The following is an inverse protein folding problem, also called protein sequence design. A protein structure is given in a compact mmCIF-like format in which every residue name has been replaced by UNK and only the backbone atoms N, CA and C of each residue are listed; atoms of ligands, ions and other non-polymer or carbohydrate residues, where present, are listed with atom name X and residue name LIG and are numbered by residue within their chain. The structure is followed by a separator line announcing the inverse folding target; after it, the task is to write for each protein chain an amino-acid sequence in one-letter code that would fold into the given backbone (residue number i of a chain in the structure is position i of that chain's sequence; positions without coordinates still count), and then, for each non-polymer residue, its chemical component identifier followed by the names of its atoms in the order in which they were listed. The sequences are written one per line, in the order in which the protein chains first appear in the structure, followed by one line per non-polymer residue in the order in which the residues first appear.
data_IF_774565070481
#
_entry.id   IF_774565070481
#
_cell.length_a   1.000
_cell.length_b   1.000
_cell.length_c   1.000
_cell.angle_alpha   90.00
_cell.angle_beta   90.00
_cell.angle_gamma   90.00
#
_symmetry.space_group_name_H-M   'P 1'
#
loop_
_entity.id
_entity.type
_entity.pdbx_description
1 polymer ?
#
# COMPACT_ATOMS: atom_id res chain seq x y z
N UNK A 1 48.03 -21.47 7.97
CA UNK A 1 46.22 -21.02 8.52
C UNK A 1 45.45 -20.01 7.83
N UNK A 2 45.27 -20.29 6.60
CA UNK A 2 44.76 -18.86 5.32
C UNK A 2 43.62 -19.74 5.51
N UNK A 3 42.53 -19.26 5.60
CA UNK A 3 41.20 -19.32 5.10
C UNK A 3 40.04 -19.03 6.10
N UNK A 4 39.49 -17.81 6.42
CA UNK A 4 38.44 -17.24 6.67
C UNK A 4 38.20 -15.59 6.76
N UNK A 5 38.57 -15.34 5.28
CA UNK A 5 38.32 -14.38 4.40
C UNK A 5 37.80 -14.39 3.18
N UNK A 6 37.58 -15.02 2.54
CA UNK A 6 36.90 -15.71 1.21
C UNK A 6 35.18 -16.03 1.06
N UNK A 7 34.92 -16.00 2.41
CA UNK A 7 33.02 -15.86 2.50
C UNK A 7 32.72 -14.40 2.10
N UNK A 8 33.28 -13.41 2.17
CA UNK A 8 32.73 -11.85 2.22
C UNK A 8 33.03 -11.51 0.86
N UNK A 9 32.63 -12.24 -0.87
CA UNK A 9 32.66 -11.86 -2.09
C UNK A 9 31.96 -12.59 -2.73
N UNK A 10 31.22 -11.74 -3.62
CA UNK A 10 30.22 -12.64 -5.04
C UNK A 10 29.31 -13.19 -4.24
N UNK A 11 28.27 -11.88 -3.55
CA UNK A 11 26.79 -12.17 -4.74
C UNK A 11 26.06 -10.58 -4.06
N UNK A 12 26.87 -9.41 -4.40
CA UNK A 12 26.35 -8.58 -5.19
C UNK A 12 25.09 -8.93 -5.71
N UNK A 13 23.73 -7.76 -5.37
CA UNK A 13 22.20 -7.79 -5.55
C UNK A 13 22.09 -8.38 -6.63
N UNK A 14 20.55 -8.69 -6.64
CA UNK A 14 19.76 -8.98 -7.85
C UNK A 14 19.34 -7.64 -8.18
N UNK A 15 20.45 -6.68 -8.96
CA UNK A 15 20.09 -5.34 -9.13
C UNK A 15 18.99 -5.31 -10.63
N UNK A 16 19.19 -6.29 -11.55
CA UNK A 16 18.52 -6.18 -12.65
C UNK A 16 17.23 -6.70 -12.17
N UNK A 17 17.17 -7.45 -11.34
CA UNK A 17 15.83 -8.26 -11.33
C UNK A 17 14.87 -7.08 -10.43
N UNK A 18 15.51 -6.46 -9.70
CA UNK A 18 14.74 -4.97 -9.25
C UNK A 18 14.43 -4.02 -10.03
N UNK A 19 15.42 -3.87 -11.15
CA UNK A 19 14.86 -2.82 -12.02
C UNK A 19 13.86 -3.37 -12.82
N UNK A 20 14.10 -5.07 -13.40
CA UNK A 20 12.72 -5.25 -13.91
C UNK A 20 11.32 -5.57 -13.34
N UNK A 21 11.39 -5.83 -12.05
CA UNK A 21 10.22 -5.48 -10.97
C UNK A 21 9.50 -4.51 -11.01
N UNK A 22 10.68 -2.63 -11.14
CA UNK A 22 10.22 -1.89 -10.92
C UNK A 22 9.66 -1.01 -12.32
N UNK A 23 10.17 -1.79 -13.52
CA UNK A 23 9.57 -1.59 -14.65
C UNK A 23 8.55 -2.37 -14.83
N UNK A 24 8.03 -3.55 -14.33
CA UNK A 24 6.96 -4.10 -14.32
C UNK A 24 5.93 -3.53 -13.39
N UNK A 25 5.56 -2.98 -12.33
CA UNK A 25 5.52 -2.60 -11.11
C UNK A 25 4.66 -0.66 -12.03
N UNK A 26 5.23 -0.12 -12.59
CA UNK A 26 5.30 0.97 -13.15
C UNK A 26 4.57 0.56 -14.18
N UNK A 27 4.72 -0.37 -14.97
CA UNK A 27 3.97 -0.98 -16.79
C UNK A 27 2.22 -1.30 -16.10
N UNK A 28 2.56 -2.12 -15.02
CA UNK A 28 1.33 -2.54 -14.50
C UNK A 28 0.13 -1.78 -14.15
N UNK A 29 0.58 -0.35 -13.34
CA UNK A 29 0.34 0.69 -12.82
C UNK A 29 -0.56 1.46 -13.70
N UNK A 30 0.51 1.98 -15.25
CA UNK A 30 -0.02 2.62 -16.24
C UNK A 30 -0.97 1.35 -17.12
N UNK A 31 -0.77 0.21 -17.31
CA UNK A 31 -1.79 -0.18 -18.49
C UNK A 31 -3.28 -0.76 -17.88
N UNK A 32 -3.71 -0.48 -16.59
CA UNK A 32 -4.80 -0.18 -15.81
C UNK A 32 -5.85 0.87 -15.81
N UNK A 33 -5.57 1.78 -16.44
CA UNK A 33 -6.14 2.77 -16.40
C UNK A 33 -7.13 3.09 -18.15
N UNK A 34 -7.44 1.71 -18.66
CA UNK A 34 -8.22 1.66 -19.73
C UNK A 34 -9.98 2.16 -19.37
N UNK A 35 -10.14 3.13 -19.48
CA UNK A 35 -11.89 3.86 -19.32
C UNK A 35 -13.19 2.92 -20.02
N UNK A 36 -13.61 1.58 -19.80
CA UNK A 36 -14.47 1.04 -20.31
C UNK A 36 -16.15 2.14 -19.56
N UNK A 37 -16.26 2.53 -21.15
CA UNK A 37 -17.62 3.39 -20.82
C UNK A 37 -18.68 2.70 -20.15
N UNK A 38 -18.98 3.68 -19.31
CA UNK A 38 -20.41 3.73 -19.08
C UNK A 38 -21.26 4.54 -18.58
N UNK A 39 -22.55 5.12 -18.78
CA UNK A 39 -23.19 6.24 -19.18
C UNK A 39 -24.14 6.23 -17.96
N UNK A 40 -24.44 7.58 -17.67
CA UNK A 40 -25.78 7.98 -16.66
C UNK A 40 -25.38 7.91 -14.93
N UNK A 41 -25.72 9.23 -14.49
CA UNK A 41 -26.50 9.67 -13.86
C UNK A 41 -26.47 11.17 -13.49
N UNK A 42 -27.21 12.18 -13.27
CA UNK A 42 -26.22 13.64 -13.07
C UNK A 42 -26.80 14.44 -11.76
N UNK A 43 -27.53 13.50 -10.81
CA UNK A 43 -27.86 14.28 -9.47
C UNK A 43 -26.94 14.86 -8.59
N UNK A 44 -26.27 13.93 -8.25
CA UNK A 44 -25.30 13.67 -7.18
C UNK A 44 -24.21 14.21 -7.19
N UNK A 45 -23.18 13.97 -8.56
CA UNK A 45 -22.17 14.34 -9.61
C UNK A 45 -21.71 15.97 -9.02
N UNK A 46 -22.98 16.38 -8.82
CA UNK A 46 -22.90 18.20 -8.71
C UNK A 46 -21.99 18.50 -7.62
N UNK A 47 -22.41 18.21 -6.47
CA UNK A 47 -21.79 18.80 -5.25
C UNK A 47 -20.18 18.43 -5.15
N UNK A 48 -19.42 16.99 -5.55
CA UNK A 48 -17.86 16.82 -5.20
C UNK A 48 -17.36 17.73 -6.81
N UNK A 49 -17.82 17.82 -7.70
CA UNK A 49 -17.80 18.89 -8.79
C UNK A 49 -17.89 20.21 -7.97
N UNK A 50 -18.24 20.58 -7.79
CA UNK A 50 -18.42 21.89 -7.26
C UNK A 50 -17.46 22.35 -6.11
N UNK A 51 -17.38 21.26 -5.24
CA UNK A 51 -16.47 21.80 -4.52
C UNK A 51 -15.03 21.43 -5.20
N UNK A 52 -14.32 20.73 -6.01
CA UNK A 52 -13.20 20.42 -6.73
C UNK A 52 -13.09 21.50 -8.18
N UNK A 53 -14.43 21.92 -8.16
CA UNK A 53 -14.71 23.04 -9.25
C UNK A 53 -14.19 24.50 -8.11
N UNK A 54 -14.56 24.47 -7.20
CA UNK A 54 -14.29 25.94 -6.31
C UNK A 54 -12.68 25.91 -6.04
N UNK A 55 -11.90 24.57 -6.08
CA UNK A 55 -10.79 24.49 -5.70
C UNK A 55 -9.69 24.90 -6.74
N UNK A 56 -10.51 24.35 -7.98
CA UNK A 56 -9.84 24.70 -9.58
C UNK A 56 -10.31 25.86 -9.64
N UNK A 57 -11.22 26.74 -9.13
CA UNK A 57 -11.20 28.39 -9.53
C UNK A 57 -10.08 29.32 -8.28
N UNK A 58 -9.95 28.76 -7.43
CA UNK A 58 -9.01 29.26 -6.56
C UNK A 58 -7.71 28.91 -6.64
N UNK A 59 -7.27 27.81 -7.56
CA UNK A 59 -5.98 27.98 -7.68
C UNK A 59 -5.50 27.49 -9.43
N UNK A 60 -4.34 28.05 -9.66
CA UNK A 60 -4.06 28.21 -10.78
C UNK A 60 -3.86 26.25 -11.34
N UNK A 61 -4.11 25.99 -12.23
CA UNK A 61 -4.14 24.77 -13.06
C UNK A 61 -3.05 23.92 -12.73
N UNK A 62 -1.54 25.12 -13.25
CA UNK A 62 0.18 24.63 -12.39
C UNK A 62 -0.12 24.13 -11.65
N UNK A 63 -0.46 24.66 -10.57
CA UNK A 63 -0.42 24.55 -8.86
C UNK A 63 -0.93 22.84 -8.85
N UNK A 64 -2.32 23.02 -9.33
CA UNK A 64 -3.14 21.77 -9.38
C UNK A 64 -2.37 20.07 -9.44
N UNK A 65 -1.84 20.47 -10.57
CA UNK A 65 -0.28 19.08 -11.54
C UNK A 65 0.57 19.68 -10.65
N UNK A 66 1.38 20.37 -10.20
CA UNK A 66 2.80 20.66 -9.48
C UNK A 66 2.45 19.48 -7.82
N UNK A 67 1.38 19.99 -7.38
CA UNK A 67 0.75 19.33 -6.34
C UNK A 67 0.85 17.39 -6.08
N UNK A 68 -0.23 17.13 -7.12
CA UNK A 68 -0.11 16.12 -7.72
C UNK A 68 1.03 15.06 -8.09
N UNK A 69 1.88 16.22 -8.88
CA UNK A 69 2.84 14.98 -9.19
C UNK A 69 3.85 14.74 -8.39
N UNK A 70 3.96 15.86 -7.60
CA UNK A 70 5.04 15.49 -5.87
C UNK A 70 4.77 14.37 -5.21
N UNK A 71 3.15 14.49 -5.07
CA UNK A 71 2.50 13.40 -4.54
C UNK A 71 2.49 11.85 -5.04
N UNK A 72 2.64 11.92 -5.71
CA UNK A 72 3.08 10.40 -6.96
C UNK A 72 4.30 10.38 -6.62
N UNK A 73 5.34 11.16 -7.37
CA UNK A 73 6.71 11.07 -6.64
C UNK A 73 7.10 10.43 -5.35
N UNK A 74 6.49 10.98 -4.30
CA UNK A 74 6.70 10.51 -3.02
C UNK A 74 6.31 9.15 -3.04
N UNK A 75 5.05 8.60 -2.99
CA UNK A 75 4.17 7.08 -2.99
C UNK A 75 5.07 6.51 -3.81
N UNK A 76 5.60 6.84 -4.94
CA UNK A 76 6.70 5.70 -6.04
C UNK A 76 8.02 5.59 -4.98
N UNK A 77 8.86 6.65 -4.45
CA UNK A 77 9.83 6.08 -3.91
C UNK A 77 9.36 5.65 -2.67
N UNK A 78 8.52 6.17 -1.44
CA UNK A 78 7.55 4.90 -0.74
C UNK A 78 7.55 3.70 -1.25
N UNK A 79 6.84 3.25 -2.42
CA UNK A 79 6.44 1.86 -2.60
C UNK A 79 7.75 0.81 -2.83
N UNK A 80 8.61 1.74 -3.82
CA UNK A 80 10.16 0.88 -3.77
C UNK A 80 10.65 0.73 -2.90
N UNK A 81 10.68 1.38 -1.48
CA UNK A 81 11.54 1.67 -0.25
C UNK A 81 11.13 0.32 0.33
N UNK A 82 9.52 -0.05 0.11
CA UNK A 82 8.82 -1.55 1.14
C UNK A 82 9.02 -2.38 0.15
N UNK A 83 8.94 -2.43 -1.37
CA UNK A 83 9.17 -3.56 -2.37
C UNK A 83 11.10 -3.91 -1.52
N UNK A 84 11.90 -2.95 -1.39
CA UNK A 84 13.20 -3.33 -1.25
C UNK A 84 13.23 -3.97 0.13
N UNK A 85 12.50 -3.75 1.47
CA UNK A 85 12.41 -4.46 2.56
C UNK A 85 11.84 -5.78 2.45
N UNK A 86 11.05 -5.87 1.48
CA UNK A 86 10.32 -7.06 1.27
C UNK A 86 11.13 -8.46 0.38
N UNK A 87 11.72 -7.95 -1.00
CA UNK A 87 12.45 -8.72 -1.64
C UNK A 87 13.75 -9.01 -0.67
N UNK A 88 14.10 -8.14 0.10
CA UNK A 88 15.40 -8.60 0.55
C UNK A 88 15.10 -9.44 2.03
N UNK A 89 13.48 -9.37 2.63
CA UNK A 89 13.47 -10.24 3.58
C UNK A 89 12.95 -11.87 2.88
N UNK A 90 12.09 -11.50 1.83
CA UNK A 90 12.08 -12.80 1.32
C UNK A 90 12.89 -13.80 0.63
N UNK A 91 13.81 -13.23 0.58
CA UNK A 91 15.49 -13.92 -0.18
C UNK A 91 16.25 -14.39 1.48
N UNK A 92 15.96 -13.37 2.18
CA UNK A 92 16.50 -14.43 3.63
C UNK A 92 15.88 -15.26 3.79
N UNK A 93 14.12 -14.98 3.96
CA UNK A 93 13.63 -16.45 4.51
C UNK A 93 13.49 -17.48 3.42
N UNK A 94 13.55 -17.34 2.32
CA UNK A 94 14.19 -18.52 1.38
C UNK A 94 15.54 -19.30 1.81
N UNK A 95 16.23 -18.48 2.00
CA UNK A 95 17.73 -18.87 2.31
C UNK A 95 17.92 -20.22 3.37
N UNK A 96 16.87 -19.67 4.69
CA UNK A 96 16.99 -20.77 5.92
C UNK A 96 15.39 -20.94 6.04
N UNK A 97 15.28 -21.89 5.04
CA UNK A 97 13.75 -23.17 4.95
C UNK A 97 12.69 -22.84 5.59
N UNK A 98 12.20 -21.29 5.23
CA UNK A 98 10.95 -20.94 5.82
C UNK A 98 10.94 -20.53 7.55
N UNK A 99 12.18 -20.87 8.01
CA UNK A 99 11.82 -20.63 9.84
C UNK A 99 12.52 -19.61 9.90
N UNK A 100 11.97 -18.56 9.91
CA UNK A 100 12.31 -17.25 10.23
C UNK A 100 12.25 -16.61 11.38
N UNK A 101 13.36 -16.16 12.21
CA UNK A 101 12.70 -15.39 13.44
C UNK A 101 12.08 -14.79 13.26
N UNK A 102 11.05 -14.55 14.45
CA UNK A 102 9.55 -13.63 14.53
C UNK A 102 10.16 -12.12 13.97
N UNK A 103 11.18 -11.68 14.60
CA UNK A 103 12.01 -10.68 14.83
C UNK A 103 12.03 -9.71 13.40
N UNK A 104 12.16 -10.55 12.04
CA UNK A 104 12.66 -10.01 10.77
C UNK A 104 11.55 -10.43 10.32
N UNK A 105 9.92 -11.07 10.56
CA UNK A 105 8.77 -11.46 9.73
C UNK A 105 8.05 -9.91 10.57
N UNK A 106 8.11 -9.25 11.59
CA UNK A 106 7.76 -8.17 12.08
C UNK A 106 7.58 -6.67 10.79
N UNK A 107 8.75 -6.32 9.96
CA UNK A 107 9.35 -4.97 9.05
C UNK A 107 8.52 -5.74 7.94
N UNK A 108 8.39 -7.17 7.85
CA UNK A 108 8.09 -7.52 6.56
C UNK A 108 6.75 -7.36 6.26
N UNK A 109 6.29 -7.61 7.38
CA UNK A 109 4.20 -7.88 7.32
C UNK A 109 3.77 -6.30 7.86
N UNK A 110 4.56 -4.75 7.99
CA UNK A 110 4.70 -3.74 7.55
C UNK A 110 4.79 -3.14 6.43
N UNK A 111 5.95 -3.89 5.91
CA UNK A 111 6.01 -3.41 4.40
C UNK A 111 5.22 -3.67 3.45
N UNK A 112 4.74 -5.12 3.49
CA UNK A 112 3.21 -5.98 2.91
C UNK A 112 2.42 -4.75 2.97
N UNK A 113 1.49 -4.56 3.61
CA UNK A 113 0.65 -4.01 4.64
C UNK A 113 0.73 -2.11 3.98
N UNK A 114 2.10 -1.90 4.10
CA UNK A 114 2.14 -0.28 3.52
C UNK A 114 1.93 -0.07 1.89
N UNK A 115 2.69 -1.54 1.25
CA UNK A 115 2.69 -1.26 -0.11
C UNK A 115 1.30 -1.29 -0.74
N UNK A 116 -0.17 -2.05 -0.27
CA UNK A 116 -1.03 -2.35 -0.41
C UNK A 116 -1.91 -0.73 -0.42
N UNK A 117 -1.22 0.04 0.74
CA UNK A 117 -2.03 1.40 0.34
C UNK A 117 -1.44 2.27 -0.32
N UNK A 118 -0.10 1.86 -1.06
CA UNK A 118 0.59 2.87 -1.93
C UNK A 118 0.11 3.06 -3.17
N UNK A 119 -0.10 1.33 -3.08
CA UNK A 119 -1.11 0.86 -4.52
C UNK A 119 -2.46 1.79 -4.27
N UNK A 120 -3.02 1.52 -3.57
CA UNK A 120 -4.80 1.96 -3.56
C UNK A 120 -4.66 3.37 -3.85
N UNK A 121 -3.56 4.49 -3.04
CA UNK A 121 -3.36 5.47 -3.07
C UNK A 121 -2.98 6.42 -4.48
N UNK A 122 -1.83 5.20 -5.06
CA UNK A 122 -1.80 5.75 -6.64
C UNK A 122 -2.60 5.61 -7.28
N UNK A 123 -3.39 4.48 -7.14
CA UNK A 123 -4.47 4.55 -8.22
C UNK A 123 -5.96 5.77 -8.16
N UNK A 124 -5.72 5.77 -6.57
CA UNK A 124 -6.94 6.87 -6.32
C UNK A 124 -6.68 8.26 -6.82
N UNK A 125 -5.08 8.59 -7.00
CA UNK A 125 -4.57 10.20 -7.04
C UNK A 125 -4.13 10.07 -8.57
N UNK A 126 -4.44 8.99 -9.75
CA UNK A 126 -3.50 9.04 -10.67
C UNK A 126 -5.28 9.76 -11.66
N UNK A 127 -6.28 9.39 -11.37
CA UNK A 127 -7.29 9.51 -12.03
C UNK A 127 -7.63 11.07 -12.23
N UNK A 128 -7.73 11.74 -10.77
CA UNK A 128 -7.37 13.09 -11.53
C UNK A 128 -6.52 13.37 -11.78
N UNK A 129 -5.21 13.23 -11.88
CA UNK A 129 -4.41 14.14 -12.28
C UNK A 129 -4.76 13.99 -14.07
N UNK A 130 -5.11 12.94 -14.65
CA UNK A 130 -5.10 12.09 -15.99
C UNK A 130 -6.58 13.06 -16.18
N UNK A 131 -7.42 12.99 -15.72
CA UNK A 131 -8.54 13.71 -16.42
C UNK A 131 -9.54 15.32 -15.97
N UNK A 132 -8.31 14.97 -14.72
CA UNK A 132 -8.90 16.94 -14.27
C UNK A 132 -10.05 16.92 -14.01
N UNK A 133 -10.46 15.71 -13.48
CA UNK A 133 -12.30 15.56 -12.82
C UNK A 133 -11.94 14.44 -11.55
N UNK A 134 -12.73 14.42 -10.39
CA UNK A 134 -13.01 13.32 -10.02
C UNK A 134 -13.11 12.30 -9.99
N UNK A 135 -13.52 10.84 -9.63
CA UNK A 135 -13.79 9.85 -9.93
C UNK A 135 -15.15 9.80 -9.92
N UNK A 136 -16.02 9.01 -10.94
CA UNK A 136 -17.42 9.14 -11.41
C UNK A 136 -18.03 8.20 -10.19
N UNK A 137 -18.74 8.41 -9.50
CA UNK A 137 -19.77 8.15 -8.14
C UNK A 137 -19.71 7.11 -7.82
N UNK A 138 -19.92 5.66 -8.91
CA UNK A 138 -20.05 4.44 -8.55
C UNK A 138 -18.77 3.92 -7.94
N UNK A 139 -17.32 4.69 -9.01
CA UNK A 139 -16.28 4.16 -8.85
C UNK A 139 -15.17 4.79 -7.83
N UNK A 140 -15.71 6.02 -7.89
CA UNK A 140 -15.62 6.79 -6.59
C UNK A 140 -15.69 6.07 -4.53
N UNK A 141 -17.22 5.38 -4.87
CA UNK A 141 -17.52 4.94 -3.67
C UNK A 141 -16.20 3.08 -3.51
N UNK A 142 -16.61 2.64 -4.79
CA UNK A 142 -15.29 1.59 -4.39
C UNK A 142 -13.82 1.93 -3.69
N UNK A 143 -13.41 3.08 -4.75
CA UNK A 143 -11.92 3.31 -4.48
C UNK A 143 -11.88 3.60 -3.10
N UNK A 144 -12.72 4.39 -2.85
CA UNK A 144 -12.99 4.93 -1.47
C UNK A 144 -12.93 3.63 -0.10
N UNK A 145 -14.21 3.04 -0.32
CA UNK A 145 -14.18 1.86 0.28
C UNK A 145 -12.28 0.92 0.32
N UNK A 146 -12.45 0.78 -0.66
CA UNK A 146 -10.90 0.44 -0.92
C UNK A 146 -9.77 1.41 -0.25
N UNK A 147 -9.66 2.12 -0.04
CA UNK A 147 -8.79 2.93 0.31
C UNK A 147 -8.83 2.88 2.34
N UNK A 148 -10.06 3.12 2.23
CA UNK A 148 -10.49 3.31 3.68
C UNK A 148 -10.33 1.82 4.54
N UNK A 149 -10.65 0.87 3.83
CA UNK A 149 -10.41 -0.96 4.16
C UNK A 149 -8.54 -0.94 4.43
N UNK A 150 -8.35 -0.52 3.63
CA UNK A 150 -6.29 -1.05 3.54
C UNK A 150 -5.79 -0.23 4.41
N UNK A 151 -6.08 1.41 4.72
CA UNK A 151 -5.89 2.51 5.97
C UNK A 151 -6.09 1.82 6.96
N UNK A 152 -7.38 1.08 7.49
CA UNK A 152 -8.06 0.54 8.83
C UNK A 152 -7.16 -0.48 9.08
N UNK A 153 -7.39 -1.33 8.23
CA UNK A 153 -6.38 -2.91 8.29
C UNK A 153 -4.87 -2.87 8.50
N UNK A 154 -4.21 -1.39 8.03
CA UNK A 154 -2.66 -1.07 8.34
C UNK A 154 -2.32 -0.65 9.25
N UNK A 155 -3.72 0.44 10.21
CA UNK A 155 -3.75 1.11 11.26
C UNK A 155 -3.90 -0.09 12.34
N UNK A 156 -4.40 -1.22 12.28
CA UNK A 156 -4.63 -2.31 13.11
C UNK A 156 -3.42 -3.32 13.25
N UNK A 157 -2.93 -3.49 12.27
CA UNK A 157 -1.67 -4.58 11.88
C UNK A 157 -0.40 -3.61 12.58
N UNK A 158 -0.12 -2.62 12.44
CA UNK A 158 0.77 -1.63 13.11
C UNK A 158 0.36 -1.79 14.47
N UNK A 159 -0.70 -1.71 15.03
CA UNK A 159 -1.20 -1.66 16.50
C UNK A 159 -0.69 -3.30 17.40
N UNK A 160 -1.09 -3.92 15.97
CA UNK A 160 -0.89 -5.66 16.63
C UNK A 160 0.48 -5.87 16.81
N UNK A 161 1.13 -5.35 15.83
CA UNK A 161 2.67 -5.41 15.93
C UNK A 161 3.41 -4.86 16.73
N UNK A 162 3.01 -2.98 17.04
CA UNK A 162 3.40 -2.83 18.30
C UNK A 162 3.26 -3.59 20.04
N UNK A 163 2.56 -4.15 19.97
CA UNK A 163 1.88 -4.92 21.07
C UNK A 163 2.49 -6.08 21.32
N UNK A 164 3.08 -6.74 20.07
CA UNK A 164 3.41 -8.21 20.74
C UNK A 164 5.41 -7.50 19.85
N UNK A 165 5.55 -6.37 20.05
CA UNK A 165 6.92 -5.96 19.98
C UNK A 165 7.15 -5.51 21.60
N UNK A 166 6.08 -5.21 22.50
CA UNK A 166 6.46 -4.64 23.64
C UNK A 166 5.85 -5.92 24.30
N UNK A 167 5.38 -6.60 24.42
CA UNK A 167 5.55 -8.24 25.05
C UNK A 167 6.93 -8.92 24.66
N UNK A 168 7.37 -9.15 23.19
CA UNK A 168 8.98 -9.48 23.06
C UNK A 168 9.60 -8.77 24.29
N UNK A 169 10.18 -7.39 24.00
CA UNK A 169 11.18 -6.88 24.39
C UNK A 169 11.11 -6.59 26.08
N UNK A 170 9.52 -6.15 26.68
CA UNK A 170 9.55 -6.16 28.33
C UNK A 170 9.39 -7.26 28.95
N UNK A 171 8.42 -8.34 28.29
CA UNK A 171 7.86 -9.11 29.40
C UNK A 171 8.55 -10.11 28.37
N UNK A 172 9.48 -10.54 27.49
CA UNK A 172 10.37 -11.35 27.17
C UNK A 172 9.22 -13.37 26.63
N UNK A 173 8.05 -12.84 25.95
CA UNK A 173 6.76 -13.58 26.11
C UNK A 173 7.01 -13.87 24.26
N UNK A 174 7.23 -15.16 24.24
CA UNK A 174 7.08 -15.69 22.76
C UNK A 174 5.81 -16.15 22.27
N UNK A 175 4.62 -15.60 21.62
CA UNK A 175 3.72 -15.83 21.18
C UNK A 175 3.66 -16.49 19.79
N UNK A 176 3.52 -17.99 20.01
CA UNK A 176 3.25 -18.72 18.85
C UNK A 176 1.68 -18.48 17.83
N UNK A 177 1.83 -17.62 16.62
CA UNK A 177 1.32 -17.21 15.84
C UNK A 177 0.68 -17.67 15.03
N UNK A 178 1.55 -19.02 14.67
CA UNK A 178 0.84 -19.85 13.43
C UNK A 178 2.01 -20.07 12.52
N UNK A 179 2.18 -20.84 11.50
CA UNK A 179 3.09 -21.09 10.60
C UNK A 179 3.29 -20.32 9.65
N UNK A 180 2.31 -19.30 9.24
CA UNK A 180 2.16 -17.79 8.85
C UNK A 180 1.80 -16.85 9.47
N UNK A 181 1.97 -17.20 11.17
CA UNK A 181 1.67 -16.23 11.91
C UNK A 181 -0.15 -15.30 11.60
N UNK A 182 -1.03 -16.29 11.00
CA UNK A 182 -1.98 -16.22 10.49
C UNK A 182 -3.49 -15.52 11.08
N UNK A 183 -3.25 -16.13 13.08
CA UNK A 183 -3.89 -15.22 13.61
C UNK A 183 -3.54 -13.73 13.90
N UNK A 184 -2.22 -13.72 13.51
CA UNK A 184 -2.15 -11.72 13.41
C UNK A 184 -3.00 -11.39 12.84
N UNK A 185 -2.99 -11.86 11.32
CA UNK A 185 -3.97 -10.88 10.16
C UNK A 185 -5.31 -11.20 10.20
N UNK A 186 -5.95 -12.12 11.24
CA UNK A 186 -7.17 -12.48 11.50
C UNK A 186 -7.74 -10.83 11.91
N UNK A 187 -7.41 -10.19 13.12
CA UNK A 187 -8.03 -9.05 14.01
C UNK A 187 -7.93 -8.02 12.22
N UNK A 188 -7.03 -7.92 12.09
CA UNK A 188 -6.75 -6.69 10.71
C UNK A 188 -7.67 -6.79 9.43
N UNK A 189 -7.99 -8.37 9.11
CA UNK A 189 -8.76 -8.46 7.86
C UNK A 189 -10.30 -8.25 8.63
N UNK A 190 -10.72 -9.12 9.42
CA UNK A 190 -12.25 -9.30 10.10
C UNK A 190 -12.59 -7.95 10.66
N UNK A 191 -11.80 -7.40 11.12
CA UNK A 191 -12.58 -6.11 11.92
C UNK A 191 -12.86 -4.88 10.85
N UNK A 192 -11.66 -4.32 9.96
CA UNK A 192 -11.80 -3.69 9.15
C UNK A 192 -13.30 -3.90 8.26
N UNK A 193 -13.15 -5.03 7.97
CA UNK A 193 -14.25 -5.80 7.13
C UNK A 193 -15.62 -5.56 7.21
N UNK A 194 -15.53 -5.56 9.01
CA UNK A 194 -16.96 -5.96 9.71
C UNK A 194 -17.62 -4.07 9.58
N UNK A 195 -16.61 -3.33 9.74
CA UNK A 195 -16.71 -2.08 9.80
C UNK A 195 -17.29 -1.56 8.20
N UNK A 196 -16.20 -2.05 7.29
CA UNK A 196 -16.60 -1.11 5.81
C UNK A 196 -17.90 -1.32 5.91
N UNK A 197 -18.68 -2.89 5.94
CA UNK A 197 -19.87 -3.13 5.25
C UNK A 197 -21.27 -2.06 5.45
N UNK A 198 -21.28 -1.53 6.98
CA UNK A 198 -22.13 -0.78 7.10
C UNK A 198 -21.97 0.75 7.10
N UNK A 199 -20.72 1.16 6.48
CA UNK A 199 -20.17 2.44 6.07
C UNK A 199 -20.49 2.66 4.77
N UNK A 200 -20.43 1.64 3.72
CA UNK A 200 -20.73 1.80 2.38
C UNK A 200 -21.44 2.25 1.99
N UNK A 201 -22.39 2.68 2.83
CA UNK A 201 -23.82 3.60 2.36
C UNK A 201 -23.48 5.16 2.42
N UNK A 202 -22.58 5.62 3.44
CA UNK A 202 -21.65 6.52 3.21
C UNK A 202 -20.47 6.97 2.60
N UNK A 203 -20.14 6.17 1.57
CA UNK A 203 -18.79 6.16 0.94
C UNK A 203 -19.70 6.86 -0.42
N UNK A 204 -18.71 8.29 -1.04
CA UNK A 204 -19.14 8.86 -2.33
C UNK A 204 -20.96 9.65 -2.07
N UNK A 205 -21.27 9.83 -0.62
CA UNK A 205 -22.50 10.72 -0.49
C UNK A 205 -21.96 12.34 -0.33
#
# INVERSE_FOLDING_TARGET
MKSLSVLYSKKLFPSRALIYLILIFTLLNCNSAYPTNLESRDEKLSEGNAAFGKFKKDHSVFEIYSMYIIILIILQIGSLSTLYVILRTFIRWKRVDFSLNMTHKLPFYMALSDLIIYVALTVNLYYPLANMKPWPDHSCKIVSLVFFYSSLSNMILVGCLAVLSYFRVCKTMYYELGIMDYKLFLLPIVFPALISVPVWSHFGS
#
